data_IF_840621720645
#
_entry.id   IF_840621720645
#
_cell.length_a   1.000
_cell.length_b   1.000
_cell.length_c   1.000
_cell.angle_alpha   90.00
_cell.angle_beta   90.00
_cell.angle_gamma   90.00
#
_symmetry.space_group_name_H-M   'P 1'
#
loop_
_entity.id
_entity.type
_entity.pdbx_description
1 polymer ?
#
# COMPACT_ATOMS: atom_id res chain seq x y z
N UNK A 1 0.06 20.60 -1.39
CA UNK A 1 -1.19 19.75 -0.87
C UNK A 1 -1.49 18.86 -2.07
N UNK A 2 -1.94 17.93 -1.30
CA UNK A 2 -2.92 17.20 -2.43
C UNK A 2 -3.79 16.62 -2.19
N UNK A 3 -4.83 16.67 -3.02
CA UNK A 3 -6.10 16.00 -3.02
C UNK A 3 -6.54 14.38 -2.95
N UNK A 4 -6.90 13.33 -2.12
CA UNK A 4 -7.05 12.25 -2.71
C UNK A 4 -8.18 11.68 -1.70
N UNK A 5 -9.40 10.79 -2.68
CA UNK A 5 -10.65 10.81 -2.14
C UNK A 5 -11.16 12.27 -1.42
N UNK A 6 -11.67 11.75 -0.64
CA UNK A 6 -12.33 12.70 0.67
C UNK A 6 -11.28 13.36 1.71
N UNK A 7 -10.06 13.33 1.35
CA UNK A 7 -8.65 13.87 2.91
C UNK A 7 -8.15 14.54 1.45
N UNK A 8 -7.26 15.74 2.36
CA UNK A 8 -6.44 16.86 1.84
C UNK A 8 -5.23 16.59 2.48
N UNK A 9 -4.07 16.06 1.75
CA UNK A 9 -2.44 15.82 2.41
C UNK A 9 -1.76 17.09 2.34
N UNK A 10 -0.62 17.24 3.38
CA UNK A 10 0.42 17.60 3.17
C UNK A 10 1.40 16.88 2.35
N UNK A 11 2.17 17.51 1.27
CA UNK A 11 2.53 16.52 0.09
C UNK A 11 3.73 17.81 -0.35
N UNK A 12 4.90 17.72 -0.71
CA UNK A 12 6.19 18.42 -0.74
C UNK A 12 7.34 17.38 -1.68
N UNK A 13 8.80 18.52 -1.47
CA UNK A 13 9.69 17.37 -1.84
C UNK A 13 10.17 16.43 -1.24
N UNK A 14 9.86 14.97 -1.64
CA UNK A 14 10.69 13.61 -1.53
C UNK A 14 9.64 13.07 -0.89
N UNK A 15 8.72 13.47 -1.02
CA UNK A 15 7.30 12.80 -0.93
C UNK A 15 6.68 12.08 -2.07
N UNK A 16 6.02 11.11 -2.66
CA UNK A 16 5.68 10.76 -4.00
C UNK A 16 3.92 11.24 -3.99
N UNK A 17 3.54 12.25 -4.32
CA UNK A 17 2.19 12.53 -4.86
C UNK A 17 1.24 11.33 -5.35
N UNK A 18 -0.16 11.36 -4.25
CA UNK A 18 -1.04 10.06 -4.55
C UNK A 18 -1.27 10.52 -6.58
N UNK A 19 -1.93 9.24 -6.43
CA UNK A 19 -2.17 8.87 -8.22
C UNK A 19 -3.49 8.71 -8.02
N UNK A 20 -4.58 9.25 -9.36
CA UNK A 20 -6.09 8.95 -9.46
C UNK A 20 -6.47 7.67 -9.34
N UNK A 21 -5.20 6.92 -9.90
CA UNK A 21 -5.27 4.73 -9.94
C UNK A 21 -5.43 4.11 -8.35
N UNK A 22 -4.78 5.23 -7.84
CA UNK A 22 -4.33 4.76 -6.60
C UNK A 22 -6.19 4.67 -5.55
N UNK A 23 -6.65 5.60 -5.85
CA UNK A 23 -8.08 5.74 -5.17
C UNK A 23 -9.08 4.80 -5.36
N UNK A 24 -8.66 3.78 -6.52
CA UNK A 24 -9.44 3.00 -6.97
C UNK A 24 -9.18 1.93 -6.13
N UNK A 25 -7.65 1.28 -5.99
CA UNK A 25 -7.14 0.05 -5.25
C UNK A 25 -7.40 0.28 -3.38
N UNK A 26 -7.48 1.47 -3.46
CA UNK A 26 -7.86 1.94 -1.91
C UNK A 26 -9.13 1.72 -1.53
N UNK A 27 -10.16 2.17 -3.07
CA UNK A 27 -11.19 1.52 -2.52
C UNK A 27 -11.61 -0.02 -2.64
N UNK A 28 -10.90 -0.73 -3.12
CA UNK A 28 -10.80 -2.02 -3.34
C UNK A 28 -10.69 -2.65 -1.55
N UNK A 29 -9.86 -1.88 -0.95
CA UNK A 29 -9.19 -1.88 0.38
C UNK A 29 -10.06 -1.83 1.41
N UNK A 30 -10.58 -0.63 1.12
CA UNK A 30 -11.73 -0.20 1.81
C UNK A 30 -13.15 -1.33 2.00
N UNK A 31 -13.07 -1.86 0.57
CA UNK A 31 -14.48 -2.71 0.41
C UNK A 31 -13.84 -4.03 1.36
N UNK A 32 -12.55 -4.47 1.17
CA UNK A 32 -12.23 -5.46 2.46
C UNK A 32 -12.31 -5.30 3.77
N UNK A 33 -11.99 -3.98 4.07
CA UNK A 33 -12.28 -3.81 5.28
C UNK A 33 -13.42 -3.70 6.13
N UNK A 34 -14.65 -3.48 4.83
CA UNK A 34 -15.85 -3.29 5.72
C UNK A 34 -16.02 -5.10 5.55
N UNK A 35 -15.81 -5.96 4.80
CA UNK A 35 -16.09 -7.34 5.02
C UNK A 35 -15.74 -8.28 5.83
N UNK A 36 -15.05 -7.40 6.75
CA UNK A 36 -13.85 -7.67 8.22
C UNK A 36 -15.20 -8.42 8.83
N UNK A 37 -15.22 -9.58 9.54
CA UNK A 37 -16.42 -9.80 10.71
C UNK A 37 -15.84 -9.05 12.05
N UNK A 38 -14.29 -8.55 12.17
CA UNK A 38 -13.97 -7.48 13.53
C UNK A 38 -15.15 -6.46 13.78
N UNK A 39 -15.06 -6.04 14.94
CA UNK A 39 -15.76 -4.66 15.36
C UNK A 39 -14.25 -3.37 14.89
N UNK A 40 -13.27 -3.80 15.07
CA UNK A 40 -12.04 -3.19 15.07
C UNK A 40 -11.13 -3.74 14.18
N UNK A 41 -10.87 -3.45 12.84
CA UNK A 41 -10.48 -4.26 11.66
C UNK A 41 -8.98 -3.41 11.97
N UNK A 42 -7.77 -4.41 11.92
CA UNK A 42 -6.76 -3.69 11.86
C UNK A 42 -5.74 -3.95 10.14
N UNK A 43 -5.55 -2.44 9.90
CA UNK A 43 -5.30 -2.83 8.70
C UNK A 43 -3.48 -1.83 8.70
N UNK A 44 -2.89 -2.18 7.81
CA UNK A 44 -1.35 -2.20 7.19
C UNK A 44 -1.53 -1.45 5.93
N UNK A 45 -1.16 0.28 5.51
CA UNK A 45 -0.59 0.54 4.79
C UNK A 45 0.90 0.71 4.44
N UNK A 46 1.62 -0.54 3.84
CA UNK A 46 3.14 -0.89 3.74
C UNK A 46 3.53 0.16 2.30
N UNK A 47 4.64 0.70 2.42
CA UNK A 47 5.03 2.07 1.75
C UNK A 47 3.97 3.35 1.75
N UNK A 48 4.18 3.55 2.82
CA UNK A 48 2.47 4.30 2.96
C UNK A 48 3.39 5.64 1.89
N UNK A 49 4.37 5.93 2.24
CA UNK A 49 3.98 7.80 1.10
C UNK A 49 4.01 8.70 2.03
N UNK A 50 2.90 9.78 1.61
CA UNK A 50 2.36 10.26 1.79
C UNK A 50 0.86 10.16 3.29
N UNK A 51 0.99 8.92 3.38
CA UNK A 51 -0.24 8.09 3.85
C UNK A 51 -1.40 8.26 3.72
N UNK A 52 -1.45 8.80 2.14
CA UNK A 52 -2.62 8.81 1.58
C UNK A 52 -3.63 7.15 1.64
N UNK A 53 -3.43 6.18 0.81
CA UNK A 53 -4.12 4.56 1.12
C UNK A 53 -4.59 4.93 2.82
N UNK A 54 -3.84 4.80 3.83
CA UNK A 54 -4.43 4.24 5.35
C UNK A 54 -5.15 5.44 5.54
N UNK A 55 -4.65 6.98 5.36
CA UNK A 55 -5.56 7.95 5.99
C UNK A 55 -6.50 8.00 5.85
N UNK A 56 -7.22 7.27 4.04
CA UNK A 56 -7.98 7.77 3.63
C UNK A 56 -9.17 6.15 4.22
N UNK A 57 -8.59 5.12 4.37
CA UNK A 57 -9.18 4.17 5.08
C UNK A 57 -9.99 4.40 6.56
N UNK A 58 -8.51 5.21 7.44
CA UNK A 58 -9.12 5.72 8.77
C UNK A 58 -10.00 6.26 9.13
N UNK A 59 -10.25 7.42 7.79
CA UNK A 59 -11.33 8.59 8.10
C UNK A 59 -12.38 8.02 7.63
N UNK A 60 -12.29 7.07 6.50
CA UNK A 60 -13.79 6.74 6.08
C UNK A 60 -14.21 5.34 6.65
N UNK A 61 -13.45 4.85 7.33
CA UNK A 61 -13.91 3.88 8.53
C UNK A 61 -13.17 4.13 9.99
N UNK A 62 -14.01 4.86 10.60
CA UNK A 62 -13.28 5.52 12.30
C UNK A 62 -13.03 4.03 13.02
N UNK A 63 -13.69 2.95 12.98
CA UNK A 63 -13.81 2.01 13.86
C UNK A 63 -12.12 1.24 13.38
N UNK A 64 -11.56 1.12 11.89
CA UNK A 64 -10.35 0.80 12.15
C UNK A 64 -9.49 1.30 12.49
N UNK A 65 -8.31 0.20 13.13
CA UNK A 65 -7.32 0.91 13.13
C UNK A 65 -5.66 0.97 12.15
N UNK A 66 -5.50 2.04 11.84
CA UNK A 66 -4.70 1.55 10.76
C UNK A 66 -3.14 2.17 11.11
N UNK A 67 -2.59 1.28 10.38
CA UNK A 67 -0.73 1.50 10.57
C UNK A 67 -0.07 2.20 9.23
N UNK A 68 0.04 2.85 9.20
CA UNK A 68 1.30 3.17 7.81
C UNK A 68 2.68 2.90 7.76
N UNK A 69 3.71 2.30 7.01
CA UNK A 69 4.57 2.14 7.34
C UNK A 69 5.58 2.80 6.07
N UNK A 70 6.72 3.42 6.50
CA UNK A 70 7.18 4.42 5.70
C UNK A 70 8.51 4.58 5.80
N UNK A 71 9.72 4.18 4.65
CA UNK A 71 11.25 4.26 4.88
C UNK A 71 11.76 5.29 5.02
N UNK A 72 11.36 6.02 3.92
CA UNK A 72 11.79 7.75 3.98
C UNK A 72 11.64 8.43 4.78
N UNK A 73 12.88 8.92 5.36
CA UNK A 73 12.49 10.03 6.81
C UNK A 73 12.01 11.31 6.47
N UNK A 74 12.28 11.68 4.65
CA UNK A 74 11.68 12.70 3.89
C UNK A 74 9.95 12.77 3.94
N UNK A 75 9.83 11.35 3.35
CA UNK A 75 8.55 11.38 3.15
C UNK A 75 8.05 11.09 4.41
N UNK A 76 8.27 10.41 5.50
CA UNK A 76 7.61 10.25 6.57
C UNK A 76 7.07 11.49 7.71
N UNK A 77 8.27 12.70 7.41
CA UNK A 77 7.89 13.98 7.77
C UNK A 77 6.17 14.17 7.47
N UNK A 78 6.09 14.01 6.26
CA UNK A 78 4.28 14.33 5.81
C UNK A 78 3.46 13.14 6.04
N UNK A 79 3.79 12.21 6.49
CA UNK A 79 3.21 10.87 6.85
C UNK A 79 2.87 11.36 7.99
N UNK A 80 3.64 11.51 8.97
CA UNK A 80 3.28 11.78 10.46
C UNK A 80 2.60 12.88 10.60
N UNK A 81 2.96 14.03 10.22
CA UNK A 81 1.51 14.98 10.43
C UNK A 81 0.59 14.98 9.46
N UNK A 82 0.50 14.24 8.80
CA UNK A 82 -1.25 13.84 8.40
C UNK A 82 -2.12 13.20 8.91
N UNK A 83 -1.50 11.90 9.75
CA UNK A 83 -1.91 10.70 10.46
C UNK A 83 -1.78 11.58 11.58
N UNK A 84 -1.28 12.90 12.45
CA UNK A 84 -1.77 13.41 13.49
C UNK A 84 -2.65 14.48 13.06
N UNK A 85 -2.69 15.02 12.07
CA UNK A 85 -4.06 15.98 11.64
C UNK A 85 -5.17 15.05 11.10
N UNK A 86 -5.09 14.13 10.79
CA UNK A 86 -6.73 13.34 10.02
C UNK A 86 -7.23 11.82 10.72
N UNK A 87 -6.04 11.67 11.56
CA UNK A 87 -6.61 10.36 11.60
C UNK A 87 -6.06 9.91 13.21
N UNK A 88 -6.25 10.96 14.30
CA UNK A 88 -4.99 10.87 15.62
C UNK A 88 -5.64 9.93 16.54
N UNK A 89 -6.97 9.33 16.52
CA UNK A 89 -7.27 8.09 17.43
C UNK A 89 -7.31 6.88 17.07
N UNK A 90 -7.21 6.56 15.94
CA UNK A 90 -7.07 5.39 15.13
C UNK A 90 -6.16 5.07 13.43
N UNK A 91 -5.16 6.13 13.52
CA UNK A 91 -4.46 5.66 12.43
C UNK A 91 -3.05 6.15 13.41
N UNK A 92 -1.74 5.62 12.65
CA UNK A 92 -0.62 6.10 13.25
C UNK A 92 0.78 5.76 12.26
N UNK A 93 1.77 6.46 12.07
CA UNK A 93 2.84 5.97 10.98
C UNK A 93 4.39 5.42 11.94
N UNK A 94 4.59 4.68 10.76
CA UNK A 94 6.44 4.24 11.85
C UNK A 94 7.11 4.14 10.50
N UNK A 95 8.08 5.09 11.13
CA UNK A 95 9.20 4.99 9.93
C UNK A 95 10.15 3.66 9.71
N UNK A 96 9.82 2.84 9.40
CA UNK A 96 10.72 1.45 9.44
C UNK A 96 10.43 1.61 8.17
N UNK A 97 12.06 0.53 7.34
CA UNK A 97 11.75 -0.72 6.33
C UNK A 97 10.64 -1.49 5.95
N UNK A 98 9.91 -1.79 5.38
CA UNK A 98 8.68 -2.98 4.96
C UNK A 98 9.17 -4.22 6.03
N UNK A 99 10.80 -4.84 5.76
CA UNK A 99 11.34 -5.85 5.96
C UNK A 99 11.41 -5.62 7.50
N UNK A 100 11.65 -4.07 8.14
CA UNK A 100 11.47 -4.46 9.51
C UNK A 100 10.59 -3.73 10.55
N UNK A 101 9.29 -4.20 9.30
CA UNK A 101 7.85 -3.87 9.87
C UNK A 101 7.69 -4.74 11.62
N UNK A 102 7.62 -3.62 12.41
CA UNK A 102 7.04 -4.47 13.81
C UNK A 102 6.56 -5.80 14.17
N UNK A 103 6.80 -6.55 15.10
CA UNK A 103 6.09 -8.27 14.92
C UNK A 103 5.14 -8.39 16.11
N UNK A 104 4.71 -7.05 17.09
CA UNK A 104 3.80 -7.21 17.92
C UNK A 104 2.57 -7.80 17.35
N UNK A 105 1.99 -7.49 16.12
CA UNK A 105 1.00 -7.86 15.29
C UNK A 105 0.78 -9.14 14.60
N UNK A 106 1.60 -9.79 14.21
CA UNK A 106 1.97 -11.01 13.81
C UNK A 106 0.61 -12.05 13.62
N UNK A 107 -0.24 -12.02 12.90
CA UNK A 107 -1.15 -12.83 13.07
C UNK A 107 -2.45 -12.55 13.52
N UNK A 108 -2.26 -10.93 13.49
CA UNK A 108 -3.81 -10.06 13.80
C UNK A 108 -4.60 -9.71 12.96
N UNK A 109 -3.36 -9.19 11.74
CA UNK A 109 -4.10 -7.94 10.67
C UNK A 109 -4.78 -8.78 9.68
N UNK A 110 -6.03 -7.65 9.36
CA UNK A 110 -7.37 -7.99 8.72
C UNK A 110 -7.03 -7.89 7.30
N UNK A 111 -6.14 -6.70 7.05
CA UNK A 111 -6.23 -6.13 5.48
C UNK A 111 -4.28 -5.60 5.49
N UNK A 112 -4.35 -5.96 4.39
CA UNK A 112 -2.53 -5.35 4.71
C UNK A 112 -2.84 -4.83 2.71
N UNK A 113 -2.41 -3.19 2.78
CA UNK A 113 -2.86 -2.54 1.09
C UNK A 113 -1.08 -1.79 1.45
N UNK A 114 -0.53 -2.10 -0.44
CA UNK A 114 0.89 -1.45 -0.55
C UNK A 114 0.81 -1.23 -2.03
N UNK A 115 1.16 0.26 -2.04
CA UNK A 115 1.71 0.77 -3.40
C UNK A 115 3.31 0.88 -3.67
N UNK A 116 3.87 -0.31 -3.26
CA UNK A 116 5.08 -0.17 -3.46
C UNK A 116 5.58 0.47 -4.53
N UNK A 117 7.08 0.31 -4.63
CA UNK A 117 8.01 1.02 -5.50
C UNK A 117 8.39 -0.47 -6.94
N UNK A 118 7.30 -0.31 -8.09
CA UNK A 118 7.16 -1.20 -8.88
C UNK A 118 8.03 -0.62 -10.13
N UNK A 119 8.94 0.07 -10.61
CA UNK A 119 9.18 0.50 -11.57
C UNK A 119 10.62 -0.41 -11.80
N UNK A 120 10.90 -1.19 -13.06
CA UNK A 120 12.26 -1.68 -13.10
C UNK A 120 13.62 -0.98 -13.15
N UNK A 121 14.47 -0.96 -12.87
CA UNK A 121 15.54 0.03 -12.52
C UNK A 121 15.95 0.44 -13.66
N UNK A 122 15.49 -0.09 -14.83
CA UNK A 122 16.65 0.71 -16.59
C UNK A 122 15.38 1.17 -17.00
N UNK A 123 13.89 0.76 -16.11
CA UNK A 123 12.69 1.75 -17.24
C UNK A 123 12.71 3.15 -16.70
N UNK A 124 12.77 4.13 -17.74
CA UNK A 124 12.50 5.59 -17.53
C UNK A 124 10.80 5.82 -17.01
N UNK A 125 10.52 6.52 -16.06
CA UNK A 125 8.93 6.90 -16.05
C UNK A 125 8.74 7.84 -17.37
N UNK A 126 7.84 7.23 -17.78
CA UNK A 126 7.19 7.86 -19.34
C UNK A 126 6.57 9.15 -18.77
N UNK A 127 6.25 9.66 -17.88
CA UNK A 127 5.59 10.62 -17.72
C UNK A 127 6.99 11.76 -17.04
N UNK A 128 8.11 12.67 -18.08
CA UNK A 128 8.68 13.77 -17.26
C UNK A 128 8.39 14.25 -15.91
N UNK A 129 6.94 14.56 -15.40
CA UNK A 129 7.06 14.68 -14.35
C UNK A 129 7.31 13.83 -13.22
N UNK A 130 7.41 12.58 -13.37
CA UNK A 130 7.16 11.46 -12.37
C UNK A 130 9.04 11.60 -12.35
N UNK A 131 9.91 11.43 -13.82
CA UNK A 131 11.01 11.56 -13.24
C UNK A 131 11.90 12.88 -13.12
N UNK A 132 11.54 13.65 -12.86
CA UNK A 132 12.51 15.31 -12.25
C UNK A 132 11.44 15.30 -10.96
N UNK A 133 10.36 14.57 -10.52
CA UNK A 133 9.67 15.18 -9.50
C UNK A 133 9.71 14.01 -7.81
N UNK A 134 9.30 12.83 -8.45
CA UNK A 134 8.87 11.97 -7.58
C UNK A 134 10.32 11.42 -6.82
N UNK A 135 11.05 10.94 -5.65
CA UNK A 135 11.73 10.22 -5.42
C UNK A 135 12.08 9.09 -6.21
N UNK A 136 13.59 8.69 -6.57
CA UNK A 136 13.81 7.39 -6.93
C UNK A 136 13.38 6.18 -6.04
N UNK A 137 13.27 6.70 -4.42
CA UNK A 137 13.19 5.34 -3.63
C UNK A 137 11.83 4.93 -3.93
N UNK A 138 10.59 5.92 -4.20
CA UNK A 138 9.44 5.85 -4.26
C UNK A 138 8.84 4.96 -5.60
N UNK A 139 10.10 5.21 -6.70
CA UNK A 139 9.98 4.61 -7.66
C UNK A 139 10.33 3.00 -8.57
N UNK A 140 11.34 2.86 -8.41
CA UNK A 140 12.26 1.99 -8.66
C UNK A 140 12.28 0.43 -7.52
N UNK A 141 11.82 -0.51 -8.26
CA UNK A 141 11.71 -1.69 -7.34
C UNK A 141 12.34 -3.11 -7.69
N UNK A 142 13.76 -2.49 -7.86
CA UNK A 142 14.97 -3.76 -8.31
C UNK A 142 14.82 -3.76 -9.64
N UNK A 143 15.54 -4.98 -10.24
CA UNK A 143 15.45 -5.23 -11.38
C UNK A 143 14.76 -5.53 -12.57
N UNK A 144 13.35 -6.20 -12.34
CA UNK A 144 12.23 -6.94 -12.35
C UNK A 144 10.96 -5.74 -11.89
N UNK A 145 11.34 -4.67 -11.25
CA UNK A 145 10.58 -4.06 -10.44
C UNK A 145 9.79 -4.84 -9.25
N UNK A 146 10.09 -5.96 -8.54
CA UNK A 146 9.20 -6.67 -8.36
C UNK A 146 9.72 -6.90 -6.79
N UNK A 147 11.12 -6.03 -6.19
CA UNK A 147 11.86 -6.63 -5.55
C UNK A 147 10.92 -6.22 -4.32
N UNK A 148 10.37 -5.28 -4.33
CA UNK A 148 9.43 -4.89 -2.69
C UNK A 148 8.31 -5.26 -2.65
N UNK A 149 7.43 -5.98 -3.56
CA UNK A 149 6.40 -6.76 -4.07
C UNK A 149 7.12 -7.93 -2.99
N UNK A 150 8.02 -8.29 -3.49
CA UNK A 150 8.46 -9.89 -2.66
C UNK A 150 8.67 -9.55 -1.33
N UNK A 151 9.15 -8.59 -0.74
CA UNK A 151 9.22 -8.47 0.17
C UNK A 151 8.14 -7.88 1.01
N UNK A 152 6.95 -7.02 0.72
CA UNK A 152 5.71 -6.90 1.56
C UNK A 152 4.80 -8.11 1.40
N UNK A 153 5.07 -9.31 0.27
CA UNK A 153 3.90 -10.23 0.54
C UNK A 153 5.09 -11.41 1.68
N UNK A 154 5.96 -11.24 1.34
CA UNK A 154 6.63 -11.93 2.35
C UNK A 154 5.83 -11.28 3.91
N UNK A 155 5.99 -10.01 4.05
CA UNK A 155 6.06 -9.15 5.55
C UNK A 155 3.82 -9.23 5.78
N UNK A 156 3.63 -8.99 4.72
CA UNK A 156 2.24 -9.45 4.87
C UNK A 156 1.55 -10.93 5.25
N UNK A 157 2.21 -12.03 5.01
CA UNK A 157 2.28 -12.96 5.27
C UNK A 157 2.19 -13.76 6.60
N UNK A 158 3.59 -13.13 7.43
CA UNK A 158 3.07 -12.35 8.27
C UNK A 158 2.07 -12.03 9.25
N UNK A 159 2.11 -11.07 9.13
CA UNK A 159 1.35 -10.04 9.78
C UNK A 159 0.03 -10.09 9.73
N UNK A 160 -0.87 -10.64 8.43
CA UNK A 160 -1.78 -11.28 8.39
C UNK A 160 -2.66 -12.87 9.27
N UNK A 161 -3.85 -12.77 9.35
CA UNK A 161 -4.59 -13.77 10.09
C UNK A 161 -5.06 -14.72 8.97
N UNK A 162 -5.19 -15.57 9.04
CA UNK A 162 -5.22 -16.49 8.37
C UNK A 162 -6.83 -15.95 7.26
N UNK A 163 -7.06 -15.79 6.60
CA UNK A 163 -8.63 -15.30 5.78
C UNK A 163 -7.93 -13.88 5.19
N UNK A 164 -6.79 -13.29 6.04
CA UNK A 164 -6.67 -12.23 5.93
C UNK A 164 -6.23 -11.48 4.38
N UNK A 165 -6.55 -10.55 3.92
CA UNK A 165 -6.21 -10.11 2.85
C UNK A 165 -5.30 -8.98 2.81
N UNK A 166 -4.93 -9.42 1.27
CA UNK A 166 -3.47 -8.51 0.76
C UNK A 166 -3.82 -7.68 -0.14
N UNK A 167 -3.41 -6.46 -0.43
CA UNK A 167 -3.62 -6.11 -1.89
C UNK A 167 -2.72 -5.06 -2.51
N UNK A 168 -2.28 -5.27 -3.83
CA UNK A 168 -0.71 -4.67 -4.06
C UNK A 168 -1.04 -3.76 -5.78
N UNK A 169 -0.64 -2.45 -5.40
CA UNK A 169 -0.69 -2.12 -6.78
C UNK A 169 0.42 -2.23 -7.35
N UNK A 170 0.36 -2.52 -8.80
CA UNK A 170 1.74 -2.54 -9.82
C UNK A 170 1.25 -1.80 -11.12
N UNK A 171 2.59 -2.07 -11.76
CA UNK A 171 2.47 -1.67 -13.39
C UNK A 171 1.41 -2.35 -13.98
N UNK A 172 0.54 -1.96 -15.11
CA UNK A 172 -0.66 -2.28 -15.63
C UNK A 172 0.30 -3.72 -16.39
N UNK A 173 1.53 -4.00 -16.81
CA UNK A 173 2.23 -5.19 -17.82
C UNK A 173 2.78 -6.00 -16.05
N UNK A 174 2.78 -6.27 -14.70
CA UNK A 174 3.16 -6.66 -14.11
C UNK A 174 2.10 -7.69 -13.83
N UNK A 175 0.45 -7.71 -13.81
CA UNK A 175 -0.63 -8.08 -12.88
C UNK A 175 -0.17 -9.71 -13.22
N UNK A 176 0.34 -10.83 -14.33
CA UNK A 176 0.62 -11.81 -14.70
C UNK A 176 1.81 -12.45 -13.79
N UNK A 177 2.99 -11.46 -13.39
CA UNK A 177 4.24 -11.65 -12.62
C UNK A 177 3.71 -11.48 -11.21
N UNK A 178 3.44 -10.50 -10.78
CA UNK A 178 2.54 -10.45 -9.10
C UNK A 178 1.34 -11.56 -8.93
N UNK A 179 0.97 -12.42 -9.78
CA UNK A 179 -0.25 -13.35 -10.07
C UNK A 179 0.84 -14.52 -9.08
N UNK A 180 1.78 -14.64 -9.78
CA UNK A 180 2.69 -15.63 -10.18
C UNK A 180 3.11 -15.99 -9.34
N UNK A 181 4.13 -14.78 -8.43
CA UNK A 181 4.61 -14.38 -7.49
C UNK A 181 3.80 -15.12 -5.88
N UNK A 182 2.85 -14.51 -5.74
CA UNK A 182 1.52 -14.54 -4.57
C UNK A 182 1.24 -16.46 -4.41
N UNK A 183 0.81 -16.54 -6.00
CA UNK A 183 0.47 -18.57 -6.04
C UNK A 183 2.21 -19.23 -5.49
N UNK A 184 3.30 -19.25 -5.80
CA UNK A 184 3.98 -19.43 -5.42
C UNK A 184 4.49 -19.44 -4.20
N UNK A 185 3.96 -18.01 -3.56
CA UNK A 185 4.02 -18.57 -2.08
C UNK A 185 2.88 -19.04 -1.01
N UNK A 186 2.24 -19.65 -1.34
CA UNK A 186 0.73 -19.67 -0.87
C UNK A 186 -0.23 -19.36 -0.98
N UNK A 187 -0.55 -18.21 -1.85
CA UNK A 187 -1.78 -17.24 -1.66
C UNK A 187 -2.85 -17.80 -2.05
N UNK A 188 -3.69 -17.73 -1.82
CA UNK A 188 -5.06 -17.80 -2.33
C UNK A 188 -5.85 -17.47 -3.23
N UNK A 189 -7.03 -17.56 -3.75
CA UNK A 189 -8.02 -16.67 -4.25
C UNK A 189 -7.17 -15.38 -4.96
N UNK A 190 -6.29 -15.55 -5.55
CA UNK A 190 -5.32 -14.25 -6.33
C UNK A 190 -6.22 -14.34 -7.35
N UNK A 191 -6.18 -12.93 -7.20
CA UNK A 191 -7.28 -11.71 -8.22
C UNK A 191 -6.59 -10.70 -8.79
N UNK A 192 -6.47 -10.30 -10.20
CA UNK A 192 -6.65 -8.92 -10.97
C UNK A 192 -7.32 -8.13 -11.18
N UNK A 193 -7.18 -6.73 -10.59
CA UNK A 193 -8.27 -6.17 -10.94
C UNK A 193 -7.50 -4.82 -11.69
N UNK A 194 -8.71 -4.54 -12.31
CA UNK A 194 -8.37 -3.34 -13.75
C UNK A 194 -8.77 -1.65 -13.37
N UNK A 195 -8.37 -0.70 -13.55
CA UNK A 195 -8.52 0.68 -13.32
C UNK A 195 -9.80 1.18 -13.96
N UNK A 196 -10.40 1.99 -13.94
CA UNK A 196 -11.40 2.69 -15.26
C UNK A 196 -10.89 2.83 -16.37
N UNK A 197 -9.60 2.64 -16.39
CA UNK A 197 -9.22 2.58 -17.80
C UNK A 197 -9.52 1.20 -18.66
N UNK A 198 -9.49 0.08 -18.03
CA UNK A 198 -9.46 -1.65 -18.23
C UNK A 198 -7.74 -1.84 -18.26
N UNK A 199 -7.27 -1.17 -17.26
CA UNK A 199 -5.57 -1.75 -17.34
C UNK A 199 -5.49 -2.10 -16.04
N UNK A 200 -4.76 -3.32 -15.90
CA UNK A 200 -4.33 -4.11 -14.55
C UNK A 200 -3.49 -3.35 -13.56
N UNK A 201 -3.85 -3.31 -12.66
CA UNK A 201 -3.78 -2.01 -11.53
C UNK A 201 -3.43 -2.59 -10.46
N UNK A 202 -4.38 -3.89 -9.29
CA UNK A 202 -4.06 -4.23 -8.59
C UNK A 202 -3.58 -5.89 -8.59
N UNK A 203 -3.36 -6.38 -8.14
CA UNK A 203 -3.69 -7.98 -7.30
C UNK A 203 -4.26 -8.03 -5.82
N UNK A 204 -5.45 -8.72 -5.40
CA UNK A 204 -5.54 -9.11 -4.11
C UNK A 204 -5.75 -10.53 -4.32
N UNK A 205 -4.83 -11.01 -2.98
CA UNK A 205 -5.42 -12.42 -2.26
C UNK A 205 -5.14 -12.54 -0.86
N UNK A 206 -5.60 -14.02 -0.38
CA UNK A 206 -6.43 -14.09 0.86
C UNK A 206 -4.75 -15.25 1.34
N UNK A 207 -4.55 -14.87 2.56
CA UNK A 207 -3.55 -15.53 3.04
C UNK A 207 -4.09 -16.79 3.85
N UNK A 208 -3.26 -18.16 3.18
CA UNK A 208 -4.17 -19.19 3.65
C UNK A 208 -3.45 -19.25 4.82
N UNK A 209 -3.73 -20.54 5.37
CA UNK A 209 -3.39 -21.04 6.67
C UNK A 209 -2.15 -20.85 7.29
#
# INVERSE_FOLDING_TARGET
>A
VAHFRNITLEVGKGVFVPRPETEWVTGLAIDAVKACATAEPIVFDLCAGSGAIGLAIATEIPNAQVIGVEKSADAFGYTSRNYEKLAPTNGRAILADVADTPNDLDGKVDVVISNPPYIPAQMVPIYPEVALHDPGLALYGGEDGLDVVRVVADVAARLLHPGGTLIIEHADMQGEAVRHLLLDKGWTQVRTHQDFNSRDRSVSAIRSH
#
